data_IF_961608650018
#
_entry.id   IF_961608650018
#
_cell.length_a   1.000
_cell.length_b   1.000
_cell.length_c   1.000
_cell.angle_alpha   90.00
_cell.angle_beta   90.00
_cell.angle_gamma   90.00
#
_symmetry.space_group_name_H-M   'P 1'
#
loop_
_entity.id
_entity.type
_entity.pdbx_description
1 polymer ?
#
# COMPACT_ATOMS: atom_id res chain seq x y z
N UNK A 1 -8.04 0.08 -9.24
CA UNK A 1 -7.80 0.66 -10.94
C UNK A 1 -8.44 2.42 -10.93
N UNK A 2 -7.30 3.41 -11.21
CA UNK A 2 -7.18 4.95 -11.32
C UNK A 2 -7.23 4.90 -12.78
N UNK A 3 -8.98 5.10 -13.22
CA UNK A 3 -9.11 5.50 -14.51
C UNK A 3 -8.01 6.75 -15.16
N UNK A 4 -7.05 6.50 -15.91
CA UNK A 4 -5.93 7.49 -16.70
C UNK A 4 -6.21 8.50 -17.46
N UNK A 5 -5.93 8.77 -17.62
CA UNK A 5 -7.02 10.38 -18.19
C UNK A 5 -7.20 10.70 -19.64
N UNK A 6 -7.69 9.59 -20.59
CA UNK A 6 -7.99 9.38 -21.63
C UNK A 6 -9.31 9.32 -22.12
N UNK A 7 -10.26 10.10 -21.54
CA UNK A 7 -11.52 9.56 -21.44
C UNK A 7 -12.39 11.34 -22.12
N UNK A 8 -12.55 11.10 -23.22
CA UNK A 8 -13.49 12.58 -23.62
C UNK A 8 -14.38 12.36 -22.38
N UNK A 9 -14.39 13.89 -21.75
CA UNK A 9 -15.21 13.60 -20.64
C UNK A 9 -16.52 13.36 -20.42
N UNK A 10 -17.23 11.97 -19.89
CA UNK A 10 -18.24 11.03 -20.31
C UNK A 10 -19.13 12.11 -19.92
N UNK A 11 -20.43 12.28 -21.02
CA UNK A 11 -21.29 12.89 -21.55
C UNK A 11 -22.02 12.95 -20.18
N UNK A 12 -22.54 12.53 -19.15
CA UNK A 12 -23.05 12.40 -17.67
C UNK A 12 -21.99 14.03 -17.00
N UNK A 13 -21.18 13.39 -16.53
CA UNK A 13 -20.08 14.30 -16.50
C UNK A 13 -20.35 15.88 -16.53
N UNK A 14 -20.21 16.18 -18.14
CA UNK A 14 -20.39 16.94 -18.61
C UNK A 14 -21.82 17.80 -18.06
N UNK A 15 -22.83 17.07 -18.37
CA UNK A 15 -24.38 17.31 -17.94
C UNK A 15 -24.59 17.73 -16.17
N UNK A 16 -23.52 16.41 -15.55
CA UNK A 16 -24.01 17.07 -13.90
C UNK A 16 -22.93 18.18 -13.89
N UNK A 17 -21.51 18.32 -14.78
CA UNK A 17 -21.28 19.56 -14.29
C UNK A 17 -21.48 20.72 -14.29
N UNK A 18 -22.42 20.90 -14.96
CA UNK A 18 -23.30 22.13 -15.99
C UNK A 18 -24.22 21.83 -15.21
N UNK A 19 -25.03 21.37 -14.91
CA UNK A 19 -26.39 21.21 -13.71
C UNK A 19 -25.89 21.53 -12.37
N UNK A 20 -24.47 21.53 -12.10
CA UNK A 20 -24.25 21.73 -10.37
C UNK A 20 -24.07 23.22 -10.53
N UNK A 21 -23.48 23.69 -11.32
CA UNK A 21 -23.15 25.07 -11.96
C UNK A 21 -24.09 26.22 -12.44
N UNK A 22 -25.29 25.98 -12.17
CA UNK A 22 -26.57 26.24 -12.88
C UNK A 22 -27.17 26.58 -11.37
N UNK A 23 -26.83 25.37 -10.56
CA UNK A 23 -27.33 26.21 -9.10
C UNK A 23 -27.20 27.99 -8.42
N UNK A 24 -28.37 28.68 -8.11
CA UNK A 24 -27.83 29.62 -7.38
C UNK A 24 -26.74 29.08 -6.05
N UNK A 25 -26.00 30.75 -6.12
CA UNK A 25 -25.49 30.89 -5.19
C UNK A 25 -25.75 30.90 -4.04
N UNK A 26 -26.07 30.26 -2.89
CA UNK A 26 -26.45 30.26 -1.81
C UNK A 26 -25.53 31.11 -0.63
N UNK A 27 -25.73 31.66 0.20
CA UNK A 27 -25.29 31.84 1.38
C UNK A 27 -24.95 30.63 2.52
N UNK A 28 -23.84 30.42 2.50
CA UNK A 28 -22.96 29.61 3.34
C UNK A 28 -23.82 29.92 4.66
N UNK A 29 -24.40 29.20 5.78
CA UNK A 29 -24.67 29.43 7.06
C UNK A 29 -23.64 30.02 8.25
N UNK A 30 -23.86 30.77 8.34
CA UNK A 30 -22.31 31.38 9.50
C UNK A 30 -21.40 29.90 10.86
N UNK A 31 -22.75 28.84 11.09
CA UNK A 31 -21.69 27.89 11.68
C UNK A 31 -21.37 26.94 10.72
N UNK A 32 -21.54 27.04 9.06
CA UNK A 32 -20.60 25.95 8.26
C UNK A 32 -19.07 26.06 8.40
N UNK A 33 -18.66 27.29 8.94
CA UNK A 33 -17.41 26.75 9.10
C UNK A 33 -17.05 26.24 10.27
N UNK A 34 -17.33 26.98 11.33
CA UNK A 34 -16.84 25.56 12.78
C UNK A 34 -17.65 24.39 12.65
N UNK A 35 -18.24 24.16 11.79
CA UNK A 35 -18.65 23.13 11.59
C UNK A 35 -17.51 21.99 10.68
N UNK A 36 -16.95 22.86 9.53
CA UNK A 36 -16.20 22.07 9.14
C UNK A 36 -14.49 22.39 9.62
N UNK A 37 -14.11 23.01 9.76
CA UNK A 37 -12.86 22.75 11.12
C UNK A 37 -13.17 22.02 12.42
N UNK A 38 -14.53 21.50 12.94
CA UNK A 38 -14.56 20.56 13.91
C UNK A 38 -14.31 19.26 13.28
N UNK A 39 -14.73 19.34 12.06
CA UNK A 39 -15.25 17.98 11.67
C UNK A 39 -13.81 17.22 10.88
N UNK A 40 -12.90 18.28 10.56
CA UNK A 40 -11.22 18.35 10.07
C UNK A 40 -11.00 17.81 11.29
N UNK A 41 -10.94 18.40 12.89
CA UNK A 41 -10.10 18.46 13.46
C UNK A 41 -10.55 16.58 13.92
N UNK A 42 -11.70 16.27 14.24
CA UNK A 42 -11.73 15.25 14.35
C UNK A 42 -11.44 13.65 13.21
N UNK A 43 -11.43 14.36 12.23
CA UNK A 43 -10.72 13.50 10.91
C UNK A 43 -9.11 13.11 11.30
N UNK A 44 -8.55 14.76 11.53
CA UNK A 44 -6.67 14.74 12.04
C UNK A 44 -7.00 13.54 12.92
N UNK A 45 -7.76 14.02 14.35
CA UNK A 45 -7.42 13.43 15.75
C UNK A 45 -7.99 11.61 15.50
N UNK A 46 -7.91 11.09 14.31
CA UNK A 46 -8.46 9.65 13.77
C UNK A 46 -6.94 8.80 14.37
N UNK A 47 -7.31 7.49 14.45
CA UNK A 47 -6.42 6.51 14.94
C UNK A 47 -5.43 6.09 14.06
N UNK A 48 -4.35 5.95 14.00
CA UNK A 48 -3.24 5.45 12.63
C UNK A 48 -4.36 4.17 11.95
N UNK A 49 -4.96 3.59 12.50
CA UNK A 49 -5.50 1.96 11.73
C UNK A 49 -6.91 2.45 11.20
N UNK A 50 -7.15 3.47 11.41
CA UNK A 50 -8.30 3.91 10.48
C UNK A 50 -8.23 5.16 9.30
N UNK A 51 -6.74 5.54 8.94
CA UNK A 51 -6.24 5.93 8.31
C UNK A 51 -5.92 5.18 7.07
N UNK A 52 -5.44 6.13 5.82
CA UNK A 52 -5.21 4.67 4.83
C UNK A 52 -3.23 4.60 4.76
N UNK A 53 -3.05 3.77 4.31
CA UNK A 53 -1.99 2.74 4.77
C UNK A 53 -0.72 3.39 4.92
N UNK A 54 -0.41 4.81 4.32
CA UNK A 54 0.47 5.73 4.21
C UNK A 54 0.59 6.19 5.79
N UNK A 55 -0.13 6.56 6.48
CA UNK A 55 -0.31 7.12 7.45
C UNK A 55 0.43 6.39 8.58
N UNK A 56 0.09 4.92 8.40
CA UNK A 56 0.31 3.85 9.52
C UNK A 56 2.10 3.82 9.84
N UNK A 57 1.99 3.66 11.14
CA UNK A 57 3.58 3.31 11.41
C UNK A 57 4.63 2.47 11.18
N UNK A 58 5.51 3.06 10.88
CA UNK A 58 6.95 1.91 9.96
C UNK A 58 6.47 0.58 10.52
N UNK A 59 6.64 -0.21 11.39
CA UNK A 59 6.58 -1.48 12.00
C UNK A 59 5.19 -2.27 11.50
N UNK A 60 4.18 -1.49 11.19
CA UNK A 60 2.80 -1.94 10.84
C UNK A 60 2.82 -2.39 9.52
N UNK A 61 3.48 -1.30 9.13
CA UNK A 61 3.84 -1.23 7.21
C UNK A 61 4.04 -2.45 6.66
N UNK A 62 5.66 -2.46 7.24
CA UNK A 62 6.49 -3.52 7.48
C UNK A 62 5.57 -5.05 7.23
N UNK A 63 5.69 -5.17 8.25
CA UNK A 63 4.18 -6.29 9.26
C UNK A 63 3.00 -6.35 8.36
N UNK A 64 2.36 -5.64 7.48
CA UNK A 64 1.71 -5.59 6.85
C UNK A 64 2.19 -5.89 5.06
N UNK A 65 3.11 -5.46 4.49
CA UNK A 65 3.61 -6.12 3.42
C UNK A 65 4.31 -7.39 3.57
N UNK A 66 5.21 -7.80 4.79
CA UNK A 66 5.70 -8.92 5.13
C UNK A 66 4.60 -10.02 5.16
N UNK A 67 3.54 -10.15 5.97
CA UNK A 67 1.87 -10.62 5.78
C UNK A 67 1.11 -10.84 4.55
N UNK A 68 1.31 -9.67 3.66
CA UNK A 68 0.71 -9.88 2.66
C UNK A 68 1.77 -10.63 1.31
N UNK A 69 2.90 -10.48 1.24
CA UNK A 69 4.07 -11.19 0.35
C UNK A 69 3.52 -13.30 1.10
N UNK A 70 3.85 -13.32 2.51
CA UNK A 70 3.61 -14.66 2.66
C UNK A 70 2.36 -15.39 2.11
N UNK A 71 1.27 -14.54 2.36
CA UNK A 71 0.10 -15.12 1.91
C UNK A 71 -0.19 -15.07 0.22
N UNK A 72 0.76 -13.87 -0.70
CA UNK A 72 0.78 -14.47 -1.89
C UNK A 72 1.38 -15.37 -2.31
N UNK A 73 2.85 -15.99 -1.55
CA UNK A 73 3.48 -17.14 -1.92
C UNK A 73 2.80 -18.02 -1.57
N UNK A 74 2.35 -17.93 -0.58
CA UNK A 74 1.52 -19.72 0.02
C UNK A 74 0.14 -19.72 -1.10
N UNK A 75 -0.34 -18.80 -1.83
CA UNK A 75 -1.34 -18.76 -2.93
C UNK A 75 -0.79 -19.18 -3.89
N UNK A 76 0.62 -18.71 -4.31
CA UNK A 76 1.19 -19.42 -5.42
C UNK A 76 1.96 -20.52 -5.41
N UNK A 77 2.18 -20.75 -4.36
CA UNK A 77 2.59 -22.23 -3.92
C UNK A 77 1.70 -22.92 -4.04
N UNK A 78 0.12 -23.34 -3.41
CA UNK A 78 -1.17 -23.62 -3.59
C UNK A 78 -1.31 -23.95 -4.67
N UNK A 79 -1.26 -22.87 -5.97
CA UNK A 79 -1.64 -22.96 -6.70
C UNK A 79 -0.99 -24.12 -8.05
N UNK A 80 0.56 -24.11 -7.48
CA UNK A 80 1.53 -24.96 -7.95
C UNK A 80 1.08 -26.32 -7.94
N UNK A 81 0.87 -26.27 -6.26
CA UNK A 81 0.75 -27.55 -5.47
C UNK A 81 -0.44 -28.83 -6.43
N UNK A 82 -1.38 -27.81 -6.60
CA UNK A 82 -2.88 -27.82 -6.97
C UNK A 82 -2.47 -28.26 -8.88
N UNK A 83 -1.78 -27.68 -9.45
CA UNK A 83 -1.80 -27.46 -10.79
C UNK A 83 -0.96 -28.87 -11.13
N UNK A 84 0.34 -29.15 -10.24
CA UNK A 84 1.08 -30.37 -10.66
C UNK A 84 0.32 -31.82 -9.35
N UNK A 85 -0.73 -31.61 -9.10
CA UNK A 85 -1.04 -32.52 -8.42
C UNK A 85 -2.51 -32.68 -8.27
N UNK A 86 -2.95 -32.05 -9.67
CA UNK A 86 -4.20 -33.14 -10.57
C UNK A 86 -4.57 -33.93 -11.01
N UNK A 87 -3.04 -34.42 -10.89
CA UNK A 87 -2.67 -36.46 -10.99
C UNK A 87 -2.77 -36.78 -9.89
N UNK A 88 -3.49 -36.35 -8.63
CA UNK A 88 -4.11 -36.97 -7.07
C UNK A 88 -5.39 -36.36 -6.79
N UNK A 89 -6.51 -36.21 -7.64
CA UNK A 89 -7.85 -35.88 -7.29
C UNK A 89 -8.64 -37.08 -6.02
N UNK A 90 -7.59 -38.10 -5.93
CA UNK A 90 -8.32 -39.17 -4.95
C UNK A 90 -7.97 -39.13 -3.61
N UNK A 91 -6.56 -38.74 -3.37
CA UNK A 91 -6.52 -38.63 -1.86
C UNK A 91 -7.38 -37.59 -0.85
N UNK A 92 -8.60 -37.48 -1.75
CA UNK A 92 -9.88 -36.92 -1.14
C UNK A 92 -10.77 -37.14 0.15
N UNK A 93 -11.35 -36.27 0.52
CA UNK A 93 -12.39 -36.33 1.64
C UNK A 93 -11.93 -36.56 3.09
N UNK A 94 -10.64 -37.53 3.57
CA UNK A 94 -10.21 -37.49 4.76
C UNK A 94 -9.47 -37.02 5.53
N UNK A 95 -8.77 -35.62 4.96
CA UNK A 95 -7.78 -34.46 5.23
C UNK A 95 -9.09 -33.15 5.21
N UNK A 96 -10.12 -33.73 4.78
CA UNK A 96 -11.08 -32.25 4.35
C UNK A 96 -11.64 -31.42 6.02
N UNK A 97 -11.61 -31.71 6.70
CA UNK A 97 -12.06 -31.22 8.02
C UNK A 97 -11.08 -30.10 9.28
N UNK A 98 -9.81 -31.06 9.28
CA UNK A 98 -8.81 -30.58 10.15
C UNK A 98 -7.50 -30.50 9.48
N UNK A 99 -7.39 -30.27 8.55
CA UNK A 99 -5.90 -30.26 7.04
C UNK A 99 -5.92 -28.94 7.20
N UNK A 100 -6.46 -27.99 7.30
CA UNK A 100 -6.27 -26.61 7.12
C UNK A 100 -5.30 -26.04 7.89
N UNK A 101 -5.42 -26.51 9.28
CA UNK A 101 -4.56 -26.24 10.58
C UNK A 101 -3.04 -26.45 10.60
N UNK A 102 -3.11 -28.14 10.15
CA UNK A 102 -1.92 -28.44 10.09
C UNK A 102 -1.16 -27.99 8.59
N UNK A 103 -1.22 -27.77 7.63
CA UNK A 103 -0.92 -26.77 6.75
C UNK A 103 -0.66 -25.33 6.69
N UNK A 104 -1.62 -25.06 7.26
CA UNK A 104 -0.98 -23.82 7.95
C UNK A 104 0.16 -23.47 9.13
N UNK A 105 0.08 -24.51 9.84
CA UNK A 105 1.23 -24.13 10.67
C UNK A 105 2.66 -25.17 10.14
N UNK A 106 2.73 -25.89 8.99
CA UNK A 106 3.31 -26.75 8.09
C UNK A 106 4.33 -25.18 7.13
N UNK A 107 3.05 -24.42 6.40
CA UNK A 107 3.76 -22.93 5.81
C UNK A 107 4.28 -22.30 6.69
N UNK A 108 3.66 -21.93 8.01
CA UNK A 108 4.19 -20.84 8.96
C UNK A 108 5.63 -21.57 9.14
N UNK A 109 5.93 -22.61 9.61
CA UNK A 109 7.08 -23.45 10.52
C UNK A 109 8.20 -23.14 8.70
N UNK A 110 7.75 -23.82 7.88
CA UNK A 110 8.87 -24.13 6.48
C UNK A 110 8.93 -22.67 6.28
N UNK A 111 8.15 -21.65 6.78
CA UNK A 111 8.09 -19.86 6.21
C UNK A 111 9.16 -19.16 6.74
N UNK A 112 9.20 -19.57 8.68
CA UNK A 112 9.94 -19.29 9.62
C UNK A 112 11.46 -19.79 9.53
N UNK A 113 11.21 -21.25 9.44
CA UNK A 113 12.56 -22.02 9.05
C UNK A 113 13.59 -21.36 8.22
N UNK A 114 13.31 -21.01 7.18
CA UNK A 114 13.67 -20.48 5.86
C UNK A 114 13.77 -18.99 5.71
N UNK A 115 13.15 -18.09 6.58
CA UNK A 115 13.24 -16.77 7.01
C UNK A 115 14.43 -16.52 7.91
N UNK A 116 14.26 -17.32 9.06
CA UNK A 116 15.68 -17.71 9.88
C UNK A 116 17.12 -17.89 8.92
N UNK A 117 16.69 -19.14 8.03
CA UNK A 117 18.00 -19.18 7.69
C UNK A 117 18.24 -18.07 6.61
N UNK A 118 17.45 -17.49 5.80
CA UNK A 118 17.77 -16.45 5.13
C UNK A 118 18.41 -15.09 5.54
N UNK A 119 17.67 -15.12 7.02
CA UNK A 119 17.93 -13.77 8.00
C UNK A 119 19.58 -14.03 8.50
N UNK A 120 19.66 -15.29 8.99
CA UNK A 120 21.50 -15.30 9.07
C UNK A 120 22.28 -15.48 7.60
N UNK A 121 21.37 -15.59 6.69
CA UNK A 121 22.57 -15.98 5.58
C UNK A 121 22.40 -14.35 4.61
N UNK A 122 22.12 -13.37 4.87
CA UNK A 122 21.97 -12.26 4.59
C UNK A 122 23.56 -11.81 5.07
N UNK A 123 24.55 -11.45 3.99
CA UNK A 123 25.42 -10.91 4.72
C UNK A 123 25.49 -9.28 4.89
N UNK A 124 26.18 -8.66 6.06
CA UNK A 124 25.77 -7.31 6.65
C UNK A 124 26.29 -6.50 5.56
N UNK A 125 27.30 -6.51 4.62
CA UNK A 125 27.51 -6.10 3.53
C UNK A 125 26.66 -5.59 2.74
N UNK A 126 25.20 -6.27 2.31
CA UNK A 126 24.34 -6.20 1.60
C UNK A 126 23.42 -5.50 1.96
N UNK A 127 23.10 -5.20 3.39
CA UNK A 127 22.58 -4.71 4.47
C UNK A 127 22.84 -2.86 4.07
N UNK A 128 24.36 -2.71 4.32
CA UNK A 128 25.20 -1.45 4.16
C UNK A 128 25.27 -0.69 2.18
N UNK A 129 25.50 -2.07 2.04
CA UNK A 129 24.82 -1.58 0.42
C UNK A 129 23.64 -1.51 -0.21
N UNK A 130 22.86 -1.69 0.32
CA UNK A 130 21.48 -0.98 0.26
C UNK A 130 21.05 -0.33 0.79
N UNK A 131 21.58 0.06 2.41
CA UNK A 131 21.33 1.45 2.76
C UNK A 131 22.32 2.41 2.36
N UNK A 132 23.26 1.76 1.45
CA UNK A 132 24.06 3.09 0.88
C UNK A 132 23.42 3.52 -0.31
N UNK A 133 22.65 2.95 -1.24
CA UNK A 133 22.06 3.09 -2.67
C UNK A 133 21.10 4.02 -2.43
N UNK A 134 19.99 3.58 -1.35
CA UNK A 134 18.91 4.49 -0.64
C UNK A 134 19.71 5.54 -0.07
N UNK A 135 20.65 6.17 0.73
CA UNK A 135 21.53 7.01 0.80
C UNK A 135 21.74 8.32 -0.29
N UNK A 136 22.21 7.86 -1.31
CA UNK A 136 22.91 8.15 -2.28
C UNK A 136 21.50 8.40 -3.11
N UNK A 137 20.55 7.46 -3.03
CA UNK A 137 19.03 8.04 -3.86
C UNK A 137 18.40 9.42 -3.06
N UNK A 138 18.11 8.96 -1.76
CA UNK A 138 18.01 10.34 -1.33
C UNK A 138 18.56 11.04 -0.87
N UNK A 139 19.73 11.51 -0.87
CA UNK A 139 20.82 12.62 -1.38
C UNK A 139 20.72 13.21 -2.56
N UNK A 140 20.46 12.73 -3.63
CA UNK A 140 20.03 12.60 -5.16
C UNK A 140 18.72 13.44 -5.00
N UNK A 141 18.14 12.70 -4.68
CA UNK A 141 16.81 13.41 -4.44
C UNK A 141 16.32 15.08 -3.90
N UNK A 142 17.45 15.13 -2.46
CA UNK A 142 17.64 16.49 -1.91
C UNK A 142 18.12 17.61 -3.08
N UNK A 143 19.00 17.09 -3.57
CA UNK A 143 20.45 17.65 -4.39
C UNK A 143 19.62 18.62 -5.41
N UNK A 144 18.64 17.24 -6.43
CA UNK A 144 17.83 17.75 -7.34
C UNK A 144 16.68 19.13 -6.98
N UNK A 145 15.97 18.54 -5.86
CA UNK A 145 14.98 19.35 -5.33
C UNK A 145 15.70 20.88 -4.79
N UNK A 146 16.37 20.89 -4.43
CA UNK A 146 17.44 22.25 -3.66
C UNK A 146 17.83 22.86 -5.27
N UNK A 147 18.48 22.24 -6.43
CA UNK A 147 18.75 22.77 -7.46
C UNK A 147 17.47 23.33 -8.27
N UNK A 148 16.30 22.46 -8.30
CA UNK A 148 14.66 23.01 -8.78
C UNK A 148 14.99 24.30 -8.16
N UNK A 149 14.46 24.31 -6.96
CA UNK A 149 14.02 25.46 -5.58
C UNK A 149 15.16 26.59 -6.34
N UNK A 150 16.30 26.62 -5.98
CA UNK A 150 17.38 27.59 -6.63
C UNK A 150 16.86 28.19 -7.80
N UNK A 151 16.69 27.21 -8.85
CA UNK A 151 16.30 27.85 -10.42
C UNK A 151 15.11 28.79 -10.21
N UNK A 152 14.28 28.07 -9.78
CA UNK A 152 13.20 28.68 -9.81
C UNK A 152 12.77 30.25 -8.61
N UNK A 153 13.63 30.24 -7.91
CA UNK A 153 13.41 31.26 -6.75
C UNK A 153 14.60 32.20 -6.55
N UNK A 154 15.70 31.54 -7.57
CA UNK A 154 16.38 32.43 -7.84
C UNK A 154 16.04 33.96 -8.48
N UNK A 155 16.51 35.34 -7.68
CA UNK A 155 16.00 36.82 -8.45
C UNK A 155 16.39 36.68 -9.72
N UNK A 156 16.08 36.90 -10.75
CA UNK A 156 17.18 36.85 -12.23
C UNK A 156 17.17 38.37 -11.57
N UNK A 157 18.58 38.58 -11.44
CA UNK A 157 19.43 40.32 -11.94
C UNK A 157 20.19 40.20 -13.38
#
# INVERSE_FOLDING_TARGET
>A
MNPSPENPRDPLEVLIDRTLRTQPLRRAPRSLEGRVFAELARRAALPWWRKSYAYWPAPMRAAFFVLSAVAAAALVAGLYFLSHGASRELASEVAGRFGWLSFAQEIFSAVASRALAVWHAIPPLWLYGGAAVLATAYATLLGVGAAAYRAFFAPRT
#
